data_IF_432572666194
#
_entry.id   IF_432572666194
#
_cell.length_a   1.000
_cell.length_b   1.000
_cell.length_c   1.000
_cell.angle_alpha   90.00
_cell.angle_beta   90.00
_cell.angle_gamma   90.00
#
_symmetry.space_group_name_H-M   'P 1'
#
loop_
_entity.id
_entity.type
_entity.pdbx_description
1 polymer ?
#
# COMPACT_ATOMS: atom_id res chain seq x y z
N UNK A 1 28.07 -3.98 -1.70
CA UNK A 1 26.79 -4.69 -1.93
C UNK A 1 25.18 -4.36 -1.33
N UNK A 2 24.58 -4.44 -2.22
CA UNK A 2 23.11 -3.22 -1.80
C UNK A 2 22.49 -4.39 -0.95
N UNK A 3 22.21 -3.89 0.32
CA UNK A 3 21.53 -5.13 0.99
C UNK A 3 19.66 -4.47 0.63
N UNK A 4 18.90 -6.14 0.43
CA UNK A 4 18.05 -6.18 0.76
C UNK A 4 16.92 -5.69 1.73
N UNK A 5 15.78 -4.62 1.59
CA UNK A 5 15.11 -4.11 2.54
C UNK A 5 13.58 -4.89 2.37
N UNK A 6 12.91 -4.99 3.57
CA UNK A 6 11.59 -5.11 3.44
C UNK A 6 10.89 -4.28 4.63
N UNK A 7 9.72 -4.49 4.61
CA UNK A 7 8.73 -3.43 5.16
C UNK A 7 7.25 -4.23 5.43
N UNK A 8 6.65 -4.49 6.65
CA UNK A 8 5.25 -4.69 6.65
C UNK A 8 4.61 -3.86 6.69
N UNK A 9 3.09 -2.94 6.45
CA UNK A 9 2.26 -2.45 6.79
C UNK A 9 0.86 -2.60 7.22
N UNK A 10 0.43 -2.80 8.60
CA UNK A 10 -1.10 -3.48 8.47
C UNK A 10 -1.72 -2.43 9.01
N UNK A 11 -3.11 -2.13 8.65
CA UNK A 11 -3.78 -1.34 8.48
C UNK A 11 -5.40 -1.92 8.78
N UNK A 12 -5.80 -0.99 9.83
CA UNK A 12 -7.33 -1.61 10.22
C UNK A 12 -8.17 -0.43 9.86
N UNK A 13 -9.02 -1.19 9.28
CA UNK A 13 -10.00 -0.04 8.34
C UNK A 13 -11.25 -0.39 8.83
N UNK A 14 -12.38 0.81 8.86
CA UNK A 14 -14.01 1.29 9.43
C UNK A 14 -14.73 0.08 9.24
N UNK A 15 -14.63 -0.20 8.48
CA UNK A 15 -15.41 -1.21 6.96
C UNK A 15 -14.68 -2.16 6.10
N UNK A 16 -15.52 -3.20 6.29
CA UNK A 16 -15.04 -4.56 5.03
C UNK A 16 -15.17 -3.70 3.50
N UNK A 17 -16.19 -2.70 3.70
CA UNK A 17 -16.09 -2.10 2.42
C UNK A 17 -15.39 -0.83 1.83
N UNK A 18 -14.95 -0.38 3.21
CA UNK A 18 -13.25 0.79 2.76
C UNK A 18 -12.29 -0.40 2.84
N UNK A 19 -12.21 -1.34 3.29
CA UNK A 19 -11.07 -2.79 2.80
C UNK A 19 -11.11 -3.12 1.54
N UNK A 20 -11.98 -3.22 0.75
CA UNK A 20 -12.38 -3.61 -0.46
C UNK A 20 -11.56 -2.39 -1.71
N UNK A 21 -12.74 -1.31 -0.83
CA UNK A 21 -12.41 -0.01 -2.30
C UNK A 21 -10.91 0.41 -1.81
N UNK A 22 -10.61 0.28 -0.94
CA UNK A 22 -8.86 0.39 -0.99
C UNK A 22 -8.35 -0.23 -1.81
N UNK A 23 -8.50 -1.78 -1.66
CA UNK A 23 -7.66 -2.62 -2.58
C UNK A 23 -8.13 -2.58 -3.47
N UNK A 24 -8.95 -2.33 -4.05
CA UNK A 24 -9.52 -2.40 -5.86
C UNK A 24 -9.05 -1.16 -6.24
N UNK A 25 -9.05 0.13 -5.31
CA UNK A 25 -7.90 1.12 -5.78
C UNK A 25 -6.16 1.22 -5.95
N UNK A 26 -5.94 0.18 -5.24
CA UNK A 26 -4.27 0.04 -5.48
C UNK A 26 -3.52 -0.87 -5.96
N UNK A 27 -4.83 -1.88 -6.51
CA UNK A 27 -4.28 -3.38 -7.23
C UNK A 27 -3.54 -2.69 -8.57
N UNK A 28 -3.76 -1.90 -9.41
CA UNK A 28 -3.41 -1.42 -10.29
C UNK A 28 -1.95 -0.97 -10.32
N UNK A 29 -1.90 0.13 -9.44
CA UNK A 29 -0.96 0.25 -8.77
C UNK A 29 0.80 -0.58 -8.16
N UNK A 30 0.17 -1.65 -7.62
CA UNK A 30 0.43 -2.88 -7.40
C UNK A 30 1.44 -3.47 -8.64
N UNK A 31 0.27 -3.82 -9.78
CA UNK A 31 0.95 -4.12 -11.04
C UNK A 31 2.02 -2.79 -11.85
N UNK A 32 1.34 -1.92 -11.93
CA UNK A 32 2.67 -0.42 -12.63
C UNK A 32 3.58 -0.50 -11.64
N UNK A 33 3.62 -0.26 -10.61
CA UNK A 33 5.13 -0.24 -9.44
C UNK A 33 5.88 -1.70 -9.27
N UNK A 34 5.96 -2.33 -10.57
CA UNK A 34 6.64 -3.69 -10.40
C UNK A 34 8.27 -3.49 -11.32
N UNK A 35 8.93 -2.48 -10.91
CA UNK A 35 9.95 -2.43 -11.18
C UNK A 35 11.19 -2.88 -10.63
N UNK A 36 11.91 -3.28 -11.26
CA UNK A 36 13.79 -4.25 -10.55
C UNK A 36 13.78 -4.31 -9.71
N UNK A 37 13.01 -2.73 -8.73
CA UNK A 37 13.65 -2.84 -7.22
C UNK A 37 13.24 -2.82 -5.96
N UNK A 38 11.69 -3.02 -6.73
CA UNK A 38 10.78 -2.53 -5.44
C UNK A 38 9.38 -3.29 -5.95
N UNK A 39 9.07 -4.31 -5.10
CA UNK A 39 7.87 -4.96 -5.16
C UNK A 39 6.81 -4.56 -3.98
N UNK A 40 5.52 -4.66 -4.25
CA UNK A 40 4.17 -4.32 -3.24
C UNK A 40 3.39 -5.77 -3.13
N UNK A 41 3.41 -5.65 -2.72
CA UNK A 41 1.89 -7.08 -2.55
C UNK A 41 1.01 -6.31 -1.12
N UNK A 42 -0.37 -6.18 -1.85
CA UNK A 42 -1.37 -5.81 -1.39
C UNK A 42 -2.21 -7.12 -0.34
N UNK A 43 -2.60 -7.49 0.75
CA UNK A 43 -3.22 -8.72 1.33
C UNK A 43 -4.54 -7.77 2.27
N UNK A 44 -5.96 -8.52 1.62
CA UNK A 44 -7.14 -8.21 2.52
C UNK A 44 -7.11 -9.21 3.22
N UNK A 45 -7.48 -8.71 4.46
CA UNK A 45 -8.08 -9.83 5.71
C UNK A 45 -9.68 -9.27 6.15
N UNK A 46 -10.81 -9.37 5.95
CA UNK A 46 -11.99 -8.60 6.58
C UNK A 46 -11.92 -7.12 6.31
N UNK A 47 -11.98 -6.35 7.44
CA UNK A 47 -11.69 -5.08 7.42
C UNK A 47 -10.21 -4.54 7.70
N UNK A 48 -9.13 -5.61 7.49
CA UNK A 48 -7.75 -5.39 7.71
C UNK A 48 -6.83 -5.36 6.24
N UNK A 49 -6.16 -4.74 5.97
CA UNK A 49 -5.46 -4.46 5.02
C UNK A 49 -3.60 -4.44 5.40
N UNK A 50 -2.87 -5.76 4.71
CA UNK A 50 -1.76 -6.01 4.77
C UNK A 50 -0.71 -5.19 3.44
N UNK A 51 -0.14 -4.74 3.41
CA UNK A 51 1.14 -4.64 2.32
C UNK A 51 2.48 -4.74 3.08
N UNK A 52 2.91 -5.53 1.95
CA UNK A 52 4.35 -6.35 2.13
C UNK A 52 5.22 -5.07 1.16
N UNK A 53 6.18 -4.80 1.41
CA UNK A 53 7.24 -4.40 0.61
C UNK A 53 8.53 -5.21 0.82
N UNK A 54 9.24 -5.49 -0.65
CA UNK A 54 10.27 -5.69 -0.85
C UNK A 54 10.97 -5.06 -1.37
N UNK A 55 12.29 -4.60 -1.60
CA UNK A 55 13.16 -3.68 -2.28
C UNK A 55 14.55 -4.00 -2.10
N UNK A 56 15.57 -3.82 -3.25
CA UNK A 56 16.65 -4.20 -3.35
C UNK A 56 17.90 -3.14 -2.36
N UNK A 57 17.05 -2.34 -2.22
CA UNK A 57 17.73 -0.89 -0.51
C UNK A 57 17.03 -0.51 -0.18
N UNK A 58 17.47 0.20 1.02
CA UNK A 58 16.80 1.22 1.61
C UNK A 58 15.90 2.37 0.63
N UNK A 59 16.66 2.73 -0.14
CA UNK A 59 16.15 4.32 -0.87
C UNK A 59 15.02 3.76 -1.81
N UNK A 60 14.84 2.17 -2.57
CA UNK A 60 13.96 2.27 -2.98
C UNK A 60 12.93 1.68 -2.33
N UNK A 61 12.92 1.17 -0.74
CA UNK A 61 12.14 0.79 -0.16
C UNK A 61 11.48 2.24 0.43
N UNK A 62 12.42 2.88 0.65
CA UNK A 62 11.70 4.60 1.87
C UNK A 62 10.91 4.78 0.38
N UNK A 63 11.34 5.19 -1.20
CA UNK A 63 10.18 5.56 -2.16
C UNK A 63 9.26 5.44 -2.30
N UNK A 64 9.10 3.98 -2.34
CA UNK A 64 8.05 2.87 -2.61
C UNK A 64 6.94 2.99 -1.41
N UNK A 65 7.60 3.36 -0.06
CA UNK A 65 6.78 3.18 0.98
C UNK A 65 6.13 4.66 0.67
N UNK A 66 6.83 5.78 0.46
CA UNK A 66 6.15 7.29 0.47
C UNK A 66 5.20 7.14 -0.64
N UNK A 67 4.78 6.64 -1.49
CA UNK A 67 4.18 6.44 -2.56
C UNK A 67 2.79 5.73 -2.29
N UNK A 68 2.84 4.92 -1.74
CA UNK A 68 2.08 3.98 -1.03
C UNK A 68 0.72 4.66 0.17
N UNK A 69 1.83 5.30 0.95
CA UNK A 69 1.38 6.07 2.03
C UNK A 69 0.66 7.21 1.76
N UNK A 70 0.80 8.10 0.79
CA UNK A 70 0.91 9.14 0.11
C UNK A 70 -0.67 8.58 -0.43
N UNK A 71 -0.90 7.60 -1.42
CA UNK A 71 -2.11 7.22 -1.79
C UNK A 71 -2.98 6.76 -0.85
N UNK A 72 -2.55 6.01 0.45
CA UNK A 72 -3.39 5.85 1.06
C UNK A 72 -3.81 7.14 1.90
N UNK A 73 -3.17 7.81 2.11
CA UNK A 73 -4.00 9.28 2.73
C UNK A 73 -5.05 9.73 1.79
N UNK A 74 -4.57 10.01 0.68
CA UNK A 74 -6.17 10.49 -0.54
C UNK A 74 -6.94 9.83 -0.21
N UNK A 75 -6.94 8.48 -0.35
CA UNK A 75 -7.68 7.58 -0.39
C UNK A 75 -8.65 7.65 0.91
N UNK A 76 -7.92 7.85 2.23
CA UNK A 76 -8.84 8.27 3.16
C UNK A 76 -9.75 9.58 3.40
N UNK A 77 -8.74 10.26 2.81
CA UNK A 77 -9.65 12.06 2.61
C UNK A 77 -10.47 11.87 1.83
N UNK A 78 -10.47 11.02 0.73
CA UNK A 78 -11.87 10.71 -0.10
C UNK A 78 -12.51 10.23 0.55
N UNK A 79 -12.77 8.88 1.12
CA UNK A 79 -13.77 8.11 1.77
C UNK A 79 -14.61 8.82 2.43
N UNK A 80 -13.28 9.83 3.51
CA UNK A 80 -14.00 10.47 4.09
C UNK A 80 -15.34 11.62 3.83
N UNK A 81 -14.62 12.59 2.69
CA UNK A 81 -15.58 13.18 2.13
C UNK A 81 -16.66 12.86 1.66
N UNK A 82 -16.77 11.79 1.11
CA UNK A 82 -17.89 10.83 0.39
C UNK A 82 -19.15 10.29 1.35
N UNK A 83 -18.47 10.13 2.79
CA UNK A 83 -19.02 10.11 3.68
C UNK A 83 -19.45 10.96 4.89
N UNK A 84 -19.40 11.80 4.65
CA UNK A 84 -19.44 13.01 5.16
C UNK A 84 -20.53 13.93 4.64
#
# INVERSE_FOLDING_TARGET
>A
MSKKASATLKLALRSEKASEAIKAALEPETKASVTARSRVKIVKEGKNITLFFDASDTTALRASMNSYLNWLRLLKELYNSLNA
#
